data_IF_130111663021
#
_entry.id   IF_130111663021
#
_cell.length_a   1.000
_cell.length_b   1.000
_cell.length_c   1.000
_cell.angle_alpha   90.00
_cell.angle_beta   90.00
_cell.angle_gamma   90.00
#
_symmetry.space_group_name_H-M   'P 1'
#
loop_
_entity.id
_entity.type
_entity.pdbx_description
1 polymer ?
#
# COMPACT_ATOMS: atom_id res chain seq x y z
N UNK A 1 -21.47 17.23 26.62
CA UNK A 1 -20.04 16.88 25.76
C UNK A 1 -19.90 15.54 26.91
N UNK A 2 -20.21 14.46 26.56
CA UNK A 2 -20.11 12.86 26.86
C UNK A 2 -18.61 13.06 26.87
N UNK A 3 -18.52 12.25 28.28
CA UNK A 3 -17.12 12.02 28.75
C UNK A 3 -16.52 10.92 27.71
N UNK A 4 -15.50 11.06 27.00
CA UNK A 4 -14.78 9.76 25.59
C UNK A 4 -14.81 9.00 26.47
N UNK A 5 -15.63 7.91 26.46
CA UNK A 5 -15.56 6.80 26.97
C UNK A 5 -14.69 5.27 26.40
N UNK A 6 -13.51 5.75 25.69
CA UNK A 6 -12.88 5.11 24.83
C UNK A 6 -11.12 5.33 24.93
N UNK A 7 -10.21 4.36 24.61
CA UNK A 7 -9.16 4.73 25.22
C UNK A 7 -8.44 4.65 24.24
N UNK A 8 -8.07 5.81 23.54
CA UNK A 8 -6.88 6.62 22.05
C UNK A 8 -5.69 5.73 22.01
N UNK A 9 -5.13 5.77 22.76
CA UNK A 9 -3.55 4.86 22.94
C UNK A 9 -3.99 3.99 22.60
N UNK A 10 -4.84 2.57 22.94
CA UNK A 10 -5.35 1.36 22.71
C UNK A 10 -6.13 1.61 21.65
N UNK A 11 -6.54 1.80 21.04
CA UNK A 11 -7.61 2.02 19.60
C UNK A 11 -6.23 2.39 18.62
N UNK A 12 -5.33 3.42 18.85
CA UNK A 12 -4.35 3.42 18.38
C UNK A 12 -3.27 2.43 17.98
N UNK A 13 -2.64 2.27 18.95
CA UNK A 13 -2.03 0.93 18.87
C UNK A 13 -2.54 -0.59 17.94
N UNK A 14 -4.08 -0.93 18.16
CA UNK A 14 -4.66 -1.74 17.88
C UNK A 14 -4.59 -1.07 16.35
N UNK A 15 -5.02 -0.13 15.95
CA UNK A 15 -5.03 0.12 14.34
C UNK A 15 -3.42 0.22 13.91
N UNK A 16 -2.66 0.31 14.44
CA UNK A 16 -1.25 -0.01 14.17
C UNK A 16 -0.97 -1.11 13.72
N UNK A 17 -1.18 -2.51 14.84
CA UNK A 17 -1.15 -3.64 14.95
C UNK A 17 -1.83 -4.53 13.55
N UNK A 18 -3.15 -3.93 13.54
CA UNK A 18 -4.18 -4.41 12.16
C UNK A 18 -3.13 -3.83 10.85
N UNK A 19 -2.95 -2.75 10.66
CA UNK A 19 -2.37 -2.16 9.57
C UNK A 19 -0.62 -3.18 9.41
N UNK A 20 -0.14 -3.69 10.33
CA UNK A 20 0.80 -4.69 10.08
C UNK A 20 0.77 -6.04 9.41
N UNK A 21 -0.98 -6.51 9.74
CA UNK A 21 -1.08 -8.01 9.04
C UNK A 21 -1.25 -7.45 7.49
N UNK A 22 -2.05 -6.69 7.56
CA UNK A 22 -2.20 -5.99 5.63
C UNK A 22 -0.61 -5.73 5.09
N UNK A 23 0.57 -5.11 5.47
CA UNK A 23 1.87 -4.76 5.45
C UNK A 23 2.76 -6.38 5.32
N UNK A 24 2.49 -6.96 6.19
CA UNK A 24 3.33 -8.51 6.13
C UNK A 24 2.60 -9.39 5.06
N UNK A 25 1.54 -8.97 4.45
CA UNK A 25 0.87 -9.65 3.75
C UNK A 25 1.00 -9.42 2.36
N UNK A 26 1.69 -8.74 1.89
CA UNK A 26 2.80 -7.81 0.66
C UNK A 26 4.07 -8.43 0.64
N UNK A 27 4.84 -8.69 1.69
CA UNK A 27 5.65 -9.27 1.74
C UNK A 27 5.82 -10.74 1.64
N UNK A 28 4.56 -11.21 2.66
CA UNK A 28 4.54 -12.65 2.11
C UNK A 28 4.18 -13.28 0.72
N UNK A 29 3.48 -12.38 0.11
CA UNK A 29 3.23 -12.75 -1.43
C UNK A 29 4.49 -12.48 -2.61
N UNK A 30 5.22 -11.70 -2.16
CA UNK A 30 6.48 -10.86 -2.93
C UNK A 30 7.14 -12.22 -2.67
N UNK A 31 7.41 -13.05 -1.33
CA UNK A 31 8.68 -14.22 -1.16
C UNK A 31 7.90 -15.27 -1.70
N UNK A 32 6.76 -15.59 -1.42
CA UNK A 32 6.26 -16.68 -1.60
C UNK A 32 5.52 -17.08 -3.32
N UNK A 33 5.54 -15.86 -3.96
CA UNK A 33 5.49 -16.39 -5.54
C UNK A 33 6.17 -16.98 -6.19
N UNK A 34 7.92 -17.51 -6.10
CA UNK A 34 8.63 -18.34 -7.01
C UNK A 34 8.16 -19.28 -6.05
N UNK A 35 7.98 -19.68 -4.99
CA UNK A 35 7.48 -21.39 -4.26
C UNK A 35 6.51 -21.70 -4.64
N UNK A 36 5.32 -20.93 -4.34
CA UNK A 36 4.09 -21.08 -5.25
C UNK A 36 4.05 -21.81 -6.96
N UNK A 37 4.79 -20.62 -8.24
CA UNK A 37 4.90 -21.32 -8.66
C UNK A 37 5.93 -22.67 -9.23
N UNK A 38 6.54 -23.36 -8.31
CA UNK A 38 7.71 -24.34 -8.20
C UNK A 38 6.45 -25.72 -7.43
N UNK A 39 5.77 -25.45 -6.60
CA UNK A 39 5.04 -26.16 -5.73
C UNK A 39 3.95 -26.59 -6.62
N UNK A 40 3.03 -25.68 -6.77
CA UNK A 40 1.76 -25.93 -7.85
C UNK A 40 1.97 -26.27 -9.46
N UNK A 41 3.05 -25.83 -9.97
CA UNK A 41 3.03 -25.68 -11.29
C UNK A 41 2.64 -25.13 -12.08
N UNK A 42 2.28 -23.42 -11.43
CA UNK A 42 1.95 -22.46 -11.98
C UNK A 42 2.69 -21.52 -12.46
N UNK A 43 2.27 -21.01 -13.70
CA UNK A 43 3.04 -19.89 -14.73
C UNK A 43 2.64 -18.41 -13.98
N UNK A 44 4.09 -17.44 -14.36
CA UNK A 44 3.82 -16.32 -13.61
C UNK A 44 2.70 -15.43 -13.90
N UNK A 45 1.93 -15.85 -15.00
CA UNK A 45 0.51 -14.87 -15.18
C UNK A 45 -0.35 -15.76 -14.59
N UNK A 46 -0.51 -17.08 -13.87
CA UNK A 46 -1.30 -17.35 -12.83
C UNK A 46 -1.20 -16.93 -11.45
N UNK A 47 0.05 -16.74 -11.49
CA UNK A 47 0.39 -16.33 -9.72
C UNK A 47 -0.25 -14.99 -9.93
N UNK A 48 0.04 -14.02 -11.04
CA UNK A 48 -0.30 -12.88 -10.90
C UNK A 48 -1.56 -12.66 -11.03
N UNK A 49 -2.72 -13.84 -12.06
CA UNK A 49 -3.93 -13.88 -11.81
C UNK A 49 -4.52 -14.40 -10.32
N UNK A 50 -4.07 -15.14 -9.37
CA UNK A 50 -4.34 -15.62 -8.01
C UNK A 50 -4.27 -14.81 -7.28
N UNK A 51 -2.89 -13.69 -7.29
CA UNK A 51 -2.67 -12.61 -6.91
C UNK A 51 -3.58 -11.49 -6.26
N UNK A 52 -3.98 -10.87 -7.84
CA UNK A 52 -4.80 -10.24 -8.25
C UNK A 52 -6.03 -9.86 -7.20
N UNK A 53 -6.78 -10.49 -6.23
CA UNK A 53 -7.99 -10.76 -5.58
C UNK A 53 -7.48 -9.64 -4.17
N UNK A 54 -6.27 -9.89 -4.12
CA UNK A 54 -5.65 -9.02 -2.69
C UNK A 54 -5.65 -7.45 -3.04
N UNK A 55 -5.50 -6.98 -4.13
CA UNK A 55 -5.49 -5.71 -4.98
C UNK A 55 -6.77 -5.37 -4.80
N UNK A 56 -7.73 -6.22 -6.00
CA UNK A 56 -9.16 -5.35 -6.08
C UNK A 56 -10.00 -5.84 -5.22
N UNK A 57 -10.05 -6.76 -4.47
CA UNK A 57 -10.60 -7.10 -3.06
C UNK A 57 -10.80 -5.88 -2.32
N UNK A 58 -9.31 -5.65 -2.19
CA UNK A 58 -8.89 -4.54 -1.17
C UNK A 58 -9.69 -3.06 -1.55
N UNK A 59 -9.75 -3.23 -2.94
CA UNK A 59 -10.09 -1.20 -3.31
C UNK A 59 -11.51 -1.62 -3.15
N UNK A 60 -12.39 -2.99 -3.54
CA UNK A 60 -13.78 -2.94 -3.15
C UNK A 60 -14.39 -2.81 -1.76
N UNK A 61 -13.21 -3.17 -0.72
CA UNK A 61 -13.43 -3.21 0.29
C UNK A 61 -13.19 -1.90 0.99
N UNK A 62 -12.42 -1.16 0.34
CA UNK A 62 -12.13 0.23 0.75
C UNK A 62 -13.85 0.77 0.15
N UNK A 63 -14.03 0.84 -0.72
CA UNK A 63 -15.20 1.68 -1.29
C UNK A 63 -16.27 1.59 -0.65
N UNK A 64 -17.02 0.20 -0.30
CA UNK A 64 -17.77 -0.67 -0.05
C UNK A 64 -17.84 -0.58 1.68
N UNK A 65 -16.92 -0.50 2.53
CA UNK A 65 -16.80 -0.30 3.89
C UNK A 65 -16.89 1.03 3.90
N UNK A 66 -16.02 1.74 3.62
CA UNK A 66 -15.91 3.35 3.89
C UNK A 66 -17.29 3.87 3.19
N UNK A 67 -17.78 3.45 2.76
CA UNK A 67 -19.51 3.93 2.53
C UNK A 67 -20.00 3.76 3.95
N UNK A 68 -19.99 2.79 4.07
CA UNK A 68 -20.95 1.77 5.35
C UNK A 68 -20.42 1.57 6.56
N UNK A 69 -19.09 2.44 7.15
CA UNK A 69 -18.61 2.38 8.44
C UNK A 69 -18.89 3.59 9.23
N UNK A 70 -20.13 4.13 8.54
CA UNK A 70 -20.46 5.13 9.48
C UNK A 70 -22.16 4.51 10.17
N UNK A 71 -22.46 3.86 9.58
CA UNK A 71 -24.10 3.25 9.54
C UNK A 71 -23.79 1.81 10.59
N UNK A 72 -22.63 1.17 10.05
CA UNK A 72 -22.25 -0.13 10.81
C UNK A 72 -21.66 0.15 12.14
N UNK A 73 -20.46 0.72 12.24
CA UNK A 73 -19.29 1.46 12.60
C UNK A 73 -18.21 0.22 12.84
N UNK A 74 -16.99 0.94 13.28
CA UNK A 74 -15.87 1.19 12.77
C UNK A 74 -15.51 -0.42 13.40
N UNK A 75 -16.00 -0.80 14.81
CA UNK A 75 -15.91 -2.37 15.40
C UNK A 75 -16.34 -3.31 14.38
N UNK A 76 -17.52 -3.47 13.71
CA UNK A 76 -18.07 -4.56 12.92
C UNK A 76 -17.36 -4.25 11.87
N UNK A 77 -16.87 -3.46 11.18
CA UNK A 77 -16.27 -3.56 10.09
C UNK A 77 -14.50 -4.11 10.27
N UNK A 78 -14.02 -3.81 11.62
CA UNK A 78 -12.52 -4.59 11.99
C UNK A 78 -12.98 -5.95 12.57
N UNK A 79 -14.42 -6.08 12.93
CA UNK A 79 -14.57 -7.69 13.27
C UNK A 79 -14.22 -8.35 11.61
N UNK A 80 -14.81 -7.96 10.76
CA UNK A 80 -15.55 -8.70 9.68
C UNK A 80 -13.77 -8.54 9.06
N UNK A 81 -13.21 -7.56 8.78
CA UNK A 81 -11.95 -8.12 8.69
C UNK A 81 -10.82 -8.61 9.29
N UNK A 82 -10.86 -9.42 10.75
CA UNK A 82 -10.38 -10.35 11.39
C UNK A 82 -10.61 -11.67 11.11
N UNK A 83 -12.00 -11.77 10.72
CA UNK A 83 -12.73 -13.10 10.41
C UNK A 83 -11.91 -13.16 8.76
N UNK A 84 -11.96 -12.33 8.15
CA UNK A 84 -11.65 -12.45 6.61
C UNK A 84 -10.05 -12.84 6.56
N UNK A 85 -9.02 -11.94 7.01
CA UNK A 85 -8.10 -12.41 7.41
C UNK A 85 -7.74 -13.51 7.90
N UNK A 86 -8.52 -14.22 9.31
CA UNK A 86 -8.44 -15.80 9.70
C UNK A 86 -8.74 -16.40 8.74
N UNK A 87 -9.78 -16.33 7.92
CA UNK A 87 -9.63 -17.34 6.55
C UNK A 87 -9.04 -17.61 5.67
N UNK A 88 -8.22 -16.23 5.13
CA UNK A 88 -7.63 -15.80 4.45
C UNK A 88 -6.13 -16.82 4.87
N UNK A 89 -5.96 -16.40 5.52
CA UNK A 89 -4.33 -16.84 6.28
C UNK A 89 -4.06 -18.37 6.15
N UNK A 90 -5.57 -19.10 7.01
CA UNK A 90 -5.82 -19.93 6.95
C UNK A 90 -6.00 -20.88 5.73
N UNK A 91 -6.29 -20.20 4.57
CA UNK A 91 -6.55 -20.71 3.59
C UNK A 91 -5.44 -20.60 2.35
N UNK A 92 -4.56 -19.55 2.78
CA UNK A 92 -3.15 -20.31 2.03
C UNK A 92 -2.21 -20.56 2.97
N UNK A 93 -2.22 -21.25 4.09
CA UNK A 93 -1.57 -22.16 4.86
C UNK A 93 -1.90 -23.69 3.99
N UNK A 94 -3.29 -24.15 3.30
CA UNK A 94 -3.58 -25.34 3.29
C UNK A 94 -4.03 -25.16 1.40
N UNK A 95 -3.64 -23.98 0.93
CA UNK A 95 -3.62 -23.88 -0.35
C UNK A 95 -2.71 -25.11 -1.17
N UNK A 96 -3.67 -25.40 -2.04
CA UNK A 96 -3.52 -26.71 -2.87
C UNK A 96 -3.02 -25.68 -4.73
N UNK A 97 -3.22 -25.41 -4.96
CA UNK A 97 -3.04 -24.35 -6.50
C UNK A 97 -3.38 -23.23 -6.75
N UNK A 98 -3.93 -22.80 -7.83
CA UNK A 98 -4.26 -20.90 -8.26
C UNK A 98 -5.38 -21.10 -7.88
N UNK A 99 -6.76 -21.78 -7.57
CA UNK A 99 -7.85 -21.32 -7.24
C UNK A 99 -7.90 -21.26 -5.50
N UNK A 100 -7.33 -22.13 -5.01
CA UNK A 100 -7.46 -22.30 -3.78
C UNK A 100 -6.61 -21.04 -3.20
N UNK A 101 -5.29 -20.25 -3.64
CA UNK A 101 -4.48 -19.29 -3.65
C UNK A 101 -5.81 -17.75 -4.02
N UNK A 102 -6.19 -18.14 -5.09
CA UNK A 102 -6.80 -16.73 -5.25
C UNK A 102 -8.33 -16.89 -4.41
N UNK A 103 -9.26 -17.42 -3.55
CA UNK A 103 -10.04 -17.74 -2.56
C UNK A 103 -9.01 -16.66 -1.02
N UNK A 104 -8.35 -17.59 -1.18
CA UNK A 104 -7.30 -16.94 0.05
C UNK A 104 -7.08 -15.70 -0.09
N UNK A 105 -6.59 -15.03 -1.37
CA UNK A 105 -5.46 -13.75 -1.45
C UNK A 105 -7.31 -12.61 -1.46
N UNK A 106 -7.94 -13.59 -1.93
CA UNK A 106 -9.05 -12.20 -2.15
C UNK A 106 -9.36 -11.87 -0.93
N UNK A 107 -9.80 -12.80 0.11
CA UNK A 107 -9.68 -12.87 1.91
C UNK A 107 -9.01 -12.04 2.14
N UNK A 108 -8.35 -12.15 2.16
CA UNK A 108 -6.65 -11.62 2.86
C UNK A 108 -7.30 -9.69 2.26
N UNK A 109 -7.30 -9.41 0.98
CA UNK A 109 -7.60 -8.72 0.37
C UNK A 109 -8.72 -7.91 0.64
N UNK A 110 -9.76 -8.42 1.02
CA UNK A 110 -11.04 -7.56 1.35
C UNK A 110 -10.56 -7.18 2.90
N UNK A 111 -10.12 -7.87 4.11
CA UNK A 111 -9.76 -8.22 5.07
C UNK A 111 -8.88 -6.39 5.27
N UNK A 112 -7.85 -6.49 4.38
CA UNK A 112 -6.81 -5.17 3.86
C UNK A 112 -7.52 -4.36 3.63
N UNK A 113 -8.41 -4.04 2.77
CA UNK A 113 -9.37 -2.69 2.45
C UNK A 113 -10.23 -2.40 3.44
N UNK A 114 -11.17 -3.47 4.55
CA UNK A 114 -11.61 -3.15 5.97
C UNK A 114 -11.23 -2.85 6.42
N UNK A 115 -9.72 -3.14 6.58
CA UNK A 115 -8.61 -2.19 7.88
C UNK A 115 -8.23 -0.67 7.67
N UNK A 116 -8.43 -0.56 6.01
CA UNK A 116 -8.08 0.68 5.79
C UNK A 116 -9.15 1.48 6.35
N UNK A 117 -10.35 1.38 5.77
CA UNK A 117 -12.07 1.81 5.75
C UNK A 117 -12.32 2.29 7.12
N UNK A 118 -11.61 1.08 8.15
CA UNK A 118 -12.29 1.27 9.31
C UNK A 118 -10.70 2.24 10.27
N UNK A 119 -9.70 2.15 10.18
CA UNK A 119 -8.43 2.49 11.17
C UNK A 119 -8.39 4.24 10.34
N UNK A 120 -8.70 4.28 9.34
CA UNK A 120 -8.37 5.84 9.05
C UNK A 120 -9.14 7.06 9.43
N UNK A 121 -10.59 6.55 9.54
CA UNK A 121 -11.20 7.50 9.87
C UNK A 121 -10.97 7.48 11.39
N UNK A 122 -11.00 6.22 12.19
CA UNK A 122 -11.01 5.89 13.63
C UNK A 122 -9.55 6.89 13.88
N UNK A 123 -8.18 6.84 13.55
CA UNK A 123 -7.29 7.22 13.83
C UNK A 123 -7.68 9.46 13.97
N UNK A 124 -8.46 9.59 12.68
CA UNK A 124 -8.49 11.07 12.65
C UNK A 124 -9.84 11.59 13.92
N UNK A 125 -10.54 10.55 14.10
CA UNK A 125 -11.34 10.88 15.27
C UNK A 125 -10.71 10.77 16.60
N UNK A 126 -10.35 9.90 17.16
CA UNK A 126 -9.57 9.67 18.56
C UNK A 126 -8.19 10.52 18.17
N UNK A 127 -7.86 11.42 16.99
CA UNK A 127 -6.84 12.67 17.46
C UNK A 127 -7.70 14.31 16.67
N UNK A 128 -8.14 14.75 17.02
CA UNK A 128 -9.07 15.51 16.10
C UNK A 128 -8.31 16.70 15.98
N UNK A 129 -7.19 17.29 16.74
CA UNK A 129 -6.16 18.46 16.91
C UNK A 129 -5.20 17.90 16.05
N UNK A 130 -4.65 17.11 16.10
CA UNK A 130 -3.48 16.47 15.56
C UNK A 130 -3.52 15.08 14.29
N UNK A 131 -4.57 15.75 13.36
CA UNK A 131 -4.82 14.47 12.21
C UNK A 131 -4.13 14.04 11.53
N UNK A 132 -3.78 14.89 10.67
CA UNK A 132 -2.65 14.37 9.52
C UNK A 132 -1.02 14.12 10.19
N UNK A 133 -0.77 14.39 11.39
CA UNK A 133 0.62 13.27 11.67
C UNK A 133 0.12 12.62 12.22
N UNK A 134 -1.08 12.17 13.14
CA UNK A 134 -1.12 10.91 13.71
C UNK A 134 -1.46 9.54 12.39
N UNK A 135 -2.04 10.52 11.50
CA UNK A 135 -2.21 9.55 9.83
C UNK A 135 -1.03 9.15 9.53
N UNK A 136 -0.02 10.08 9.39
CA UNK A 136 1.33 9.82 9.28
C UNK A 136 2.25 9.07 9.87
N UNK A 137 1.87 8.83 11.04
CA UNK A 137 2.27 8.27 11.96
C UNK A 137 1.64 6.40 11.81
N UNK A 138 0.76 6.49 11.92
CA UNK A 138 -0.38 5.29 11.51
C UNK A 138 0.47 4.62 10.42
N UNK A 139 0.53 5.15 8.91
CA UNK A 139 1.12 5.23 7.97
C UNK A 139 2.52 4.50 8.03
N UNK A 140 3.53 4.87 8.76
CA UNK A 140 4.79 4.60 8.67
C UNK A 140 4.50 2.85 9.18
N UNK A 141 3.53 2.49 9.28
CA UNK A 141 3.57 0.98 9.85
C UNK A 141 3.28 0.08 8.58
N UNK A 142 3.17 0.55 7.77
CA UNK A 142 2.82 -0.10 6.54
C UNK A 142 3.84 -0.26 5.53
N UNK A 143 4.62 0.80 5.23
CA UNK A 143 6.42 0.26 5.05
C UNK A 143 6.73 -0.72 6.59
N UNK A 144 6.98 -0.15 7.33
CA UNK A 144 7.34 -0.94 8.60
C UNK A 144 7.18 -2.19 8.48
N UNK A 145 5.59 -2.75 8.48
CA UNK A 145 5.70 -3.92 8.34
C UNK A 145 6.40 -4.64 7.06
N UNK A 146 6.15 -4.27 5.84
CA UNK A 146 6.48 -5.19 4.66
C UNK A 146 8.30 -5.27 5.30
N UNK A 147 8.84 -4.55 5.94
CA UNK A 147 10.26 -4.58 6.71
C UNK A 147 10.49 -5.96 7.53
N UNK A 148 9.33 -6.09 8.71
CA UNK A 148 9.30 -6.76 9.49
C UNK A 148 9.12 -8.14 8.94
N UNK A 149 8.25 -8.35 7.48
CA UNK A 149 7.26 -9.34 7.23
C UNK A 149 9.04 -9.96 6.06
N UNK A 150 9.76 -8.99 5.43
CA UNK A 150 10.50 -9.45 4.69
C UNK A 150 11.90 -9.94 5.53
N UNK A 151 12.29 -9.14 6.53
CA UNK A 151 13.08 -10.48 7.44
C UNK A 151 13.12 -11.31 8.11
N UNK A 152 11.87 -11.51 8.84
CA UNK A 152 11.43 -12.65 8.73
C UNK A 152 10.89 -13.61 7.76
N UNK A 153 10.47 -13.75 6.63
CA UNK A 153 11.30 -14.09 5.66
C UNK A 153 11.96 -14.44 4.94
N UNK A 154 13.33 -13.73 5.11
CA UNK A 154 14.20 -13.95 5.10
C UNK A 154 15.49 -15.25 6.17
N UNK A 155 15.08 -14.47 7.10
CA UNK A 155 15.38 -15.62 8.31
C UNK A 155 15.07 -16.85 8.12
N UNK A 156 13.80 -17.27 8.40
CA UNK A 156 12.81 -18.46 8.57
C UNK A 156 13.21 -19.80 7.31
N UNK A 157 12.65 -18.90 6.05
CA UNK A 157 12.95 -19.47 4.82
C UNK A 157 14.34 -19.78 4.08
N UNK A 158 15.28 -18.51 4.16
CA UNK A 158 16.21 -18.58 3.24
C UNK A 158 17.60 -19.11 4.17
N UNK A 159 17.32 -18.87 5.77
CA UNK A 159 18.56 -18.68 7.00
C UNK A 159 18.22 -19.93 7.48
N UNK A 160 16.88 -20.24 7.93
CA UNK A 160 16.90 -21.46 8.72
C UNK A 160 15.84 -22.60 8.31
N UNK A 161 15.64 -22.46 6.69
CA UNK A 161 15.19 -23.50 5.94
C UNK A 161 13.84 -24.11 6.32
N UNK A 162 12.68 -23.26 7.18
CA UNK A 162 11.96 -23.61 7.20
C UNK A 162 10.85 -23.70 6.17
N UNK A 163 9.65 -24.54 6.84
CA UNK A 163 8.18 -24.22 5.45
C UNK A 163 7.62 -23.25 5.48
N UNK A 164 7.25 -23.22 4.30
CA UNK A 164 6.61 -21.46 3.96
C UNK A 164 5.24 -21.11 5.08
N UNK A 165 4.34 -22.68 4.73
CA UNK A 165 3.54 -22.62 6.20
C UNK A 165 3.66 -21.97 6.87
N UNK A 166 5.27 -22.43 7.95
CA UNK A 166 5.02 -21.46 9.24
C UNK A 166 5.55 -20.31 9.03
N UNK A 167 6.10 -19.15 7.96
CA UNK A 167 6.15 -17.99 7.72
C UNK A 167 4.65 -17.45 7.71
N UNK A 168 4.03 -18.17 7.13
CA UNK A 168 2.51 -17.55 6.72
C UNK A 168 2.02 -17.64 7.65
N UNK A 169 2.01 -18.59 8.81
CA UNK A 169 1.37 -18.64 10.38
C UNK A 169 1.44 -17.61 11.08
N UNK A 170 2.76 -17.22 11.09
CA UNK A 170 3.30 -15.76 11.77
C UNK A 170 2.35 -14.98 11.60
N UNK A 171 1.18 -14.45 10.53
CA UNK A 171 0.55 -13.56 10.59
C UNK A 171 -0.47 -13.55 11.15
N UNK A 172 -0.68 -15.00 12.23
CA UNK A 172 -1.34 -15.30 13.40
C UNK A 172 -1.19 -14.07 14.11
N UNK A 173 -0.05 -14.19 14.95
CA UNK A 173 0.62 -13.01 15.94
C UNK A 173 0.38 -12.04 15.87
N UNK A 174 0.28 -10.79 14.65
CA UNK A 174 -0.20 -9.77 14.78
C UNK A 174 -1.76 -9.69 14.29
N UNK A 175 -2.87 -10.57 14.02
CA UNK A 175 -3.58 -10.64 13.80
C UNK A 175 -4.42 -11.23 15.36
N UNK A 176 -4.02 -11.77 15.84
CA UNK A 176 -4.64 -12.02 17.45
C UNK A 176 -4.16 -11.06 18.20
N UNK A 177 -3.22 -10.64 18.31
CA UNK A 177 -2.89 -8.92 19.16
C UNK A 177 -3.75 -7.90 18.80
N UNK A 178 -4.06 -7.81 17.49
CA UNK A 178 -4.95 -6.69 17.39
C UNK A 178 -6.29 -7.20 17.94
N UNK A 179 -6.53 -8.68 17.44
CA UNK A 179 -7.81 -8.84 18.08
C UNK A 179 -8.44 -8.80 18.91
N UNK A 180 -7.55 -8.71 20.23
CA UNK A 180 -7.79 -8.88 21.68
C UNK A 180 -7.73 -7.76 22.23
N UNK A 181 -6.80 -6.84 21.28
CA UNK A 181 -6.71 -4.95 21.59
C UNK A 181 -8.34 -4.66 21.51
N UNK A 182 -8.84 -4.74 20.19
CA UNK A 182 -10.37 -4.27 19.58
C UNK A 182 -11.55 -4.53 20.45
N UNK A 183 -11.74 -6.44 21.11
CA UNK A 183 -12.86 -6.79 21.56
C UNK A 183 -14.05 -6.57 22.70
N UNK A 184 -12.99 -5.63 23.91
CA UNK A 184 -13.42 -4.84 24.99
C UNK A 184 -13.91 -3.55 24.81
N UNK A 185 -12.91 -2.86 24.04
CA UNK A 185 -13.25 -1.72 23.43
C UNK A 185 -14.57 -0.57 22.63
N UNK A 186 -14.72 0.63 23.37
CA UNK A 186 -15.66 1.21 22.45
C UNK A 186 -15.44 1.93 21.66
N UNK A 187 -16.17 2.40 20.66
CA UNK A 187 -15.22 3.39 19.68
C UNK A 187 -15.74 4.40 19.48
N UNK A 188 -15.03 5.49 19.28
CA UNK A 188 -15.83 6.72 18.52
C UNK A 188 -16.99 6.76 17.54
N UNK A 189 -17.68 7.87 17.52
CA UNK A 189 -18.60 7.87 15.90
C UNK A 189 -17.58 8.51 14.85
N UNK A 190 -17.73 8.14 13.36
CA UNK A 190 -16.63 9.05 12.61
C UNK A 190 -16.85 10.30 12.52
N UNK A 191 -15.92 11.08 12.17
CA UNK A 191 -15.98 12.67 12.20
C UNK A 191 -16.96 13.02 10.96
N UNK A 192 -17.14 11.81 10.29
CA UNK A 192 -18.30 12.44 8.86
C UNK A 192 -19.80 12.67 9.61
N UNK A 193 -19.82 11.97 10.65
CA UNK A 193 -21.18 11.72 11.37
C UNK A 193 -21.73 12.90 12.23
N UNK A 194 -20.45 13.75 12.59
CA UNK A 194 -20.33 14.84 12.93
C UNK A 194 -20.18 16.17 12.54
N UNK A 195 -20.10 15.83 11.16
CA UNK A 195 -19.82 17.47 10.40
C UNK A 195 -20.75 17.67 9.11
N UNK A 196 -21.39 16.81 9.10
CA UNK A 196 -22.90 16.91 8.42
C UNK A 196 -22.48 17.11 6.50
N UNK A 197 -21.30 16.90 6.07
CA UNK A 197 -21.02 16.71 4.83
C UNK A 197 -21.72 15.67 3.88
N UNK A 198 -22.72 16.05 2.71
CA UNK A 198 -23.18 15.38 2.25
C UNK A 198 -22.81 14.46 1.55
N UNK A 199 -23.10 13.34 0.90
CA UNK A 199 -22.97 12.29 0.27
C UNK A 199 -22.73 12.45 -1.36
N UNK A 200 -23.63 13.37 -2.00
CA UNK A 200 -23.99 13.62 -3.42
C UNK A 200 -22.67 15.00 -3.62
N UNK A 201 -22.25 15.90 -3.11
CA UNK A 201 -21.30 17.09 -2.98
C UNK A 201 -19.52 15.91 -3.20
N UNK A 202 -19.34 15.25 -2.33
CA UNK A 202 -18.32 14.77 -2.65
C UNK A 202 -18.54 13.51 -3.94
N UNK A 203 -19.79 12.97 -4.48
CA UNK A 203 -19.52 12.43 -5.56
C UNK A 203 -19.50 13.27 -6.62
N UNK A 204 -20.16 14.42 -6.58
CA UNK A 204 -19.61 15.54 -7.86
C UNK A 204 -18.44 16.24 -8.15
N UNK A 205 -17.60 16.11 -6.54
CA UNK A 205 -16.13 16.08 -6.98
C UNK A 205 -15.29 15.39 -7.01
N UNK A 206 -15.18 13.98 -7.41
CA UNK A 206 -14.91 12.84 -8.70
C UNK A 206 -15.02 13.48 -9.63
N UNK A 207 -15.95 13.73 -10.27
CA UNK A 207 -15.92 14.28 -11.53
C UNK A 207 -15.13 15.30 -12.21
N UNK A 208 -14.60 16.55 -11.34
CA UNK A 208 -13.37 17.24 -11.44
C UNK A 208 -12.26 16.76 -12.45
N UNK A 209 -11.88 17.65 -13.69
CA UNK A 209 -10.99 17.56 -14.54
C UNK A 209 -9.54 16.81 -13.56
N UNK A 210 -9.35 17.98 -12.81
CA UNK A 210 -7.88 17.72 -11.79
C UNK A 210 -8.18 15.98 -11.02
N UNK A 211 -9.05 16.08 -10.29
CA UNK A 211 -9.42 14.22 -10.19
C UNK A 211 -9.19 13.62 -10.93
N UNK A 212 -9.95 13.41 -11.89
CA UNK A 212 -9.76 12.34 -13.20
C UNK A 212 -8.55 12.13 -13.42
N UNK A 213 -7.38 13.67 -13.78
CA UNK A 213 -6.05 13.61 -13.68
C UNK A 213 -5.18 13.08 -12.58
N UNK A 214 -6.07 12.85 -11.40
CA UNK A 214 -4.91 12.93 -10.44
C UNK A 214 -5.05 11.21 -10.02
N UNK A 215 -6.46 10.66 -10.14
CA UNK A 215 -6.99 9.80 -10.57
C UNK A 215 -5.84 8.37 -11.10
N UNK A 216 -5.87 9.32 -13.00
CA UNK A 216 -5.03 8.36 -13.71
C UNK A 216 -3.42 8.52 -13.45
N UNK A 217 -3.33 10.02 -12.41
CA UNK A 217 -1.99 9.19 -12.28
C UNK A 217 -1.27 8.39 -11.01
N UNK A 218 -2.75 8.12 -10.47
CA UNK A 218 -2.21 7.30 -9.07
C UNK A 218 -1.89 5.78 -9.66
N UNK A 219 -3.42 5.64 -10.76
CA UNK A 219 -2.89 3.94 -11.63
C UNK A 219 -1.44 4.11 -12.27
N UNK A 220 -0.77 4.55 -12.29
CA UNK A 220 0.63 4.62 -12.62
C UNK A 220 1.73 4.77 -11.44
N UNK A 221 1.50 5.69 -10.30
CA UNK A 221 2.11 5.89 -9.51
C UNK A 221 2.48 4.46 -8.66
N UNK A 222 1.23 3.98 -8.36
CA UNK A 222 0.65 2.36 -7.49
C UNK A 222 0.97 1.76 -8.42
N UNK A 223 1.41 1.33 -9.52
CA UNK A 223 2.17 0.25 -10.47
C UNK A 223 3.48 0.02 -9.99
N UNK A 224 4.02 1.51 -10.51
CA UNK A 224 5.60 1.70 -10.52
C UNK A 224 6.03 1.18 -9.00
N UNK A 225 5.31 1.82 -7.97
CA UNK A 225 5.68 0.92 -6.57
C UNK A 225 5.36 -0.48 -6.40
N UNK A 226 4.06 -0.51 -6.53
CA UNK A 226 3.81 -1.81 -5.65
C UNK A 226 3.75 -2.68 -6.40
N UNK A 227 3.52 -2.58 -7.74
CA UNK A 227 3.61 -3.86 -8.92
C UNK A 227 5.46 -4.41 -8.65
N UNK A 228 6.23 -3.42 -8.85
CA UNK A 228 7.40 -4.00 -8.56
C UNK A 228 7.81 -4.79 -7.45
N UNK A 229 7.42 -4.44 -6.35
CA UNK A 229 8.09 -4.47 -4.95
C UNK A 229 6.91 -6.04 -4.80
N UNK A 230 6.05 -6.28 -5.50
CA UNK A 230 5.39 -7.62 -5.18
C UNK A 230 5.82 -8.61 -6.25
N UNK A 231 6.62 -8.65 -7.62
CA UNK A 231 7.44 -9.48 -7.86
C UNK A 231 8.57 -9.41 -7.24
N UNK A 232 9.40 -8.37 -7.15
CA UNK A 232 10.64 -8.55 -6.59
C UNK A 232 11.16 -10.18 -6.61
N UNK A 233 11.25 -10.61 -5.85
CA UNK A 233 12.04 -11.91 -5.69
C UNK A 233 11.88 -12.86 -7.47
N UNK A 234 10.98 -12.46 -8.38
CA UNK A 234 11.12 -13.18 -9.76
C UNK A 234 11.62 -11.86 -10.50
N UNK A 235 11.71 -11.04 -10.29
CA UNK A 235 12.62 -9.76 -10.86
C UNK A 235 13.79 -10.19 -10.91
N UNK A 236 14.46 -10.52 -9.73
CA UNK A 236 15.80 -10.33 -8.80
C UNK A 236 16.08 -11.84 -9.31
N UNK A 237 15.71 -12.78 -9.76
CA UNK A 237 16.03 -14.27 -9.45
C UNK A 237 17.57 -14.50 -10.08
N UNK A 238 17.72 -13.50 -11.25
CA UNK A 238 19.26 -13.99 -12.15
C UNK A 238 20.32 -12.57 -11.33
N UNK A 239 19.83 -11.70 -10.71
CA UNK A 239 20.69 -10.38 -10.14
C UNK A 239 21.63 -10.61 -9.06
N UNK A 240 21.88 -12.09 -8.61
CA UNK A 240 22.80 -12.05 -7.26
C UNK A 240 22.92 -11.08 -6.50
N UNK A 241 21.00 -11.14 -6.05
CA UNK A 241 20.81 -10.37 -4.88
C UNK A 241 19.72 -11.08 -3.55
N UNK A 242 19.31 -11.12 -2.42
CA UNK A 242 18.81 -11.95 -1.98
C UNK A 242 17.46 -10.67 -1.52
N UNK A 243 16.48 -11.33 -2.63
CA UNK A 243 15.20 -10.17 -2.92
C UNK A 243 14.74 -9.66 -1.75
N UNK A 244 14.61 -10.47 -0.54
CA UNK A 244 13.63 -10.08 0.33
C UNK A 244 14.89 -8.80 1.20
N UNK A 245 15.93 -8.93 1.29
CA UNK A 245 16.75 -8.00 1.77
C UNK A 245 16.66 -6.66 0.92
N UNK A 246 16.51 -6.71 -0.39
CA UNK A 246 16.24 -5.60 -1.41
C UNK A 246 14.82 -4.98 -1.20
N UNK A 247 13.60 -5.69 -0.57
CA UNK A 247 12.32 -5.46 -0.19
C UNK A 247 12.69 -4.62 1.11
N UNK A 248 13.13 -5.22 2.11
CA UNK A 248 13.28 -4.81 3.50
C UNK A 248 14.28 -3.36 3.24
N UNK A 249 15.57 -3.40 2.63
CA UNK A 249 15.63 -2.17 2.62
C UNK A 249 14.81 -0.98 1.57
N UNK A 250 14.66 -1.61 0.55
CA UNK A 250 13.27 0.21 -0.21
C UNK A 250 12.08 -0.18 0.33
N UNK A 251 12.06 -0.61 1.11
CA UNK A 251 10.48 -0.53 2.33
C UNK A 251 11.30 0.33 3.54
N UNK A 252 12.09 -0.21 4.51
CA UNK A 252 12.69 0.66 5.31
C UNK A 252 13.17 2.14 4.84
N UNK A 253 14.16 2.08 3.68
CA UNK A 253 14.31 3.53 3.62
C UNK A 253 12.84 4.72 3.17
N UNK A 254 11.86 3.85 2.71
CA UNK A 254 10.47 4.87 2.46
C UNK A 254 9.74 4.86 3.42
N UNK A 255 10.03 3.98 4.84
CA UNK A 255 9.21 4.58 6.02
C UNK A 255 10.33 5.27 6.41
N UNK A 256 11.65 5.58 6.96
CA UNK A 256 12.41 6.35 6.97
C UNK A 256 12.01 7.65 6.55
N UNK A 257 12.34 7.98 5.31
CA UNK A 257 11.86 8.97 3.72
C UNK A 257 10.75 9.65 4.45
N UNK A 258 9.13 8.84 4.35
CA UNK A 258 8.26 9.16 4.98
C UNK A 258 7.96 10.32 6.66
N UNK A 259 8.59 9.08 7.46
CA UNK A 259 9.13 9.87 8.95
C UNK A 259 9.48 11.30 8.71
N UNK A 260 10.85 11.65 7.63
CA UNK A 260 11.15 13.12 7.60
C UNK A 260 10.87 13.78 6.09
N UNK A 261 9.45 13.77 5.69
CA UNK A 261 9.58 14.05 4.45
C UNK A 261 9.26 15.41 4.88
N UNK A 262 8.59 16.29 6.21
CA UNK A 262 8.20 17.14 6.32
C UNK A 262 9.41 18.62 5.20
N UNK A 263 10.26 18.48 6.09
CA UNK A 263 11.57 19.54 5.82
C UNK A 263 11.49 19.39 4.17
N UNK A 264 11.68 18.19 3.18
CA UNK A 264 11.68 18.28 1.64
C UNK A 264 9.80 19.01 0.96
N UNK A 265 9.05 18.48 1.82
CA UNK A 265 7.16 19.11 1.41
C UNK A 265 7.70 20.37 1.12
N UNK A 266 8.37 21.35 2.16
CA UNK A 266 8.32 22.68 2.55
C UNK A 266 9.22 23.35 1.10
N UNK A 267 10.30 22.68 0.93
CA UNK A 267 11.59 23.06 -0.08
C UNK A 267 10.40 22.78 -1.58
N UNK A 268 10.37 21.89 -2.01
CA UNK A 268 9.82 21.32 -3.21
C UNK A 268 8.25 21.36 -3.56
N UNK A 269 7.43 21.76 -3.08
CA UNK A 269 5.68 21.91 -3.49
C UNK A 269 5.08 20.42 -3.04
N UNK A 270 3.94 20.31 -3.06
CA UNK A 270 3.36 19.23 -3.41
C UNK A 270 3.81 18.63 -4.73
N UNK A 271 3.22 19.01 -6.04
CA UNK A 271 3.60 18.88 -6.91
C UNK A 271 5.05 18.87 -7.61
N UNK A 272 5.96 19.55 -6.93
CA UNK A 272 7.35 19.20 -7.19
C UNK A 272 7.83 17.73 -6.93
N UNK A 273 7.97 17.82 -5.72
CA UNK A 273 7.82 16.61 -5.01
C UNK A 273 7.41 15.32 -5.73
N UNK A 274 6.17 15.40 -6.40
CA UNK A 274 5.86 14.53 -7.63
C UNK A 274 6.52 14.15 -8.58
N UNK A 275 6.94 15.53 -9.09
CA UNK A 275 7.88 15.47 -9.93
C UNK A 275 9.11 14.23 -9.85
N UNK A 276 9.42 14.77 -8.73
CA UNK A 276 11.13 14.43 -8.38
C UNK A 276 11.18 13.15 -7.78
N UNK A 277 9.80 12.49 -7.46
CA UNK A 277 9.65 11.25 -7.37
C UNK A 277 9.45 10.85 -8.39
N UNK A 278 8.76 11.03 -9.44
CA UNK A 278 8.73 10.34 -10.79
C UNK A 278 10.16 10.32 -11.78
N UNK A 279 10.81 11.07 -11.28
CA UNK A 279 12.26 11.06 -11.95
C UNK A 279 13.25 10.34 -10.98
N UNK A 280 13.40 10.23 -10.09
CA UNK A 280 13.92 9.16 -9.54
C UNK A 280 13.63 8.09 -10.10
N UNK A 281 12.37 7.80 -9.46
CA UNK A 281 12.31 6.38 -10.26
C UNK A 281 11.97 5.69 -10.76
N UNK A 282 12.03 6.70 -12.23
CA UNK A 282 12.84 5.80 -13.71
C UNK A 282 13.89 5.65 -12.96
N UNK A 283 14.94 6.49 -12.66
CA UNK A 283 16.32 5.94 -12.92
C UNK A 283 16.61 5.17 -12.07
N UNK A 284 15.86 4.65 -10.52
CA UNK A 284 16.00 3.25 -10.11
C UNK A 284 15.40 2.35 -10.46
N UNK A 285 14.53 2.48 -11.37
CA UNK A 285 14.26 1.21 -12.31
C UNK A 285 15.10 0.69 -13.21
N UNK A 286 15.88 2.12 -13.89
CA UNK A 286 16.41 2.05 -15.21
C UNK A 286 18.30 1.26 -14.30
N UNK A 287 18.68 1.76 -13.50
CA UNK A 287 19.21 1.22 -12.53
C UNK A 287 18.96 -0.34 -11.68
N UNK A 288 18.34 -0.52 -11.57
CA UNK A 288 18.09 -2.14 -11.32
C UNK A 288 17.81 -3.19 -12.29
N UNK A 289 17.80 -2.50 -13.57
CA UNK A 289 17.43 -3.16 -14.82
C UNK A 289 18.68 -3.87 -15.62
N UNK A 290 19.68 -2.79 -15.21
CA UNK A 290 21.08 -3.01 -15.01
C UNK A 290 22.27 -3.61 -13.92
N UNK A 291 21.51 -3.73 -12.94
CA UNK A 291 22.48 -4.18 -11.72
C UNK A 291 22.63 -5.50 -11.17
N UNK A 292 23.67 -6.09 -11.20
CA UNK A 292 24.05 -7.80 -10.32
C UNK A 292 24.35 -6.97 -9.04
N UNK A 293 24.53 -8.10 -8.10
CA UNK A 293 25.23 -8.57 -6.75
C UNK A 293 24.75 -7.33 -5.97
N UNK A 294 25.74 -6.79 -5.63
CA UNK A 294 25.58 -5.62 -4.53
C UNK A 294 25.04 -4.47 -5.50
N UNK A 295 25.62 -3.94 -6.61
CA UNK A 295 24.67 -2.60 -7.49
C UNK A 295 23.18 -2.68 -7.05
N UNK A 296 22.35 -3.90 -6.95
CA UNK A 296 20.93 -4.03 -7.01
C UNK A 296 20.85 -3.52 -5.74
N UNK A 297 21.56 -3.60 -4.73
CA UNK A 297 21.32 -2.57 -2.90
C UNK A 297 21.09 -1.28 -3.57
N UNK A 298 22.34 -1.05 -4.00
CA UNK A 298 22.23 0.73 -4.58
C UNK A 298 21.22 0.79 -5.13
N UNK A 299 20.90 0.67 -6.14
CA UNK A 299 20.00 0.84 -6.98
C UNK A 299 18.46 1.01 -6.90
N UNK A 300 18.04 -0.07 -6.11
CA UNK A 300 16.97 -0.17 -4.89
C UNK A 300 16.53 1.05 -3.56
N UNK A 301 18.22 1.44 -3.38
CA UNK A 301 18.17 2.65 -2.60
C UNK A 301 17.83 3.89 -3.35
N UNK A 302 18.19 4.27 -4.49
CA UNK A 302 17.69 5.21 -5.69
C UNK A 302 16.28 4.86 -5.67
N UNK A 303 15.64 3.63 -5.90
CA UNK A 303 14.22 3.51 -5.78
C UNK A 303 13.46 3.72 -5.10
N UNK A 304 13.71 3.45 -3.78
CA UNK A 304 12.94 3.33 -2.39
C UNK A 304 13.03 5.09 -2.40
N UNK A 305 13.79 6.06 -2.80
CA UNK A 305 14.17 7.56 -2.62
C UNK A 305 12.88 7.86 -3.53
N UNK A 306 12.63 7.12 -4.87
CA UNK A 306 11.98 7.65 -6.16
C UNK A 306 10.24 7.34 -5.44
N UNK A 307 9.90 6.07 -5.36
CA UNK A 307 8.70 5.45 -4.79
C UNK A 307 8.29 6.31 -3.49
N UNK A 308 8.95 6.92 -2.54
CA UNK A 308 8.79 7.28 -0.92
C UNK A 308 7.69 7.98 -0.83
N UNK A 309 7.75 8.82 -2.01
CA UNK A 309 6.60 10.18 -1.88
C UNK A 309 5.26 10.18 -2.49
N UNK A 310 5.24 8.89 -3.80
CA UNK A 310 4.08 9.17 -4.42
C UNK A 310 3.15 8.82 -3.28
N UNK A 311 2.95 7.82 -2.54
CA UNK A 311 1.46 7.62 -2.10
C UNK A 311 0.89 8.80 -1.28
N UNK A 312 1.80 9.38 -0.06
CA UNK A 312 1.26 10.36 0.39
C UNK A 312 1.16 11.50 0.04
N UNK A 313 1.63 11.95 -1.13
CA UNK A 313 1.87 13.46 -1.74
C UNK A 313 0.54 12.87 -2.61
N UNK A 314 0.32 12.13 -2.85
CA UNK A 314 -0.95 12.69 -4.03
C UNK A 314 -2.17 12.44 -3.17
N UNK A 315 -2.50 11.71 -2.35
CA UNK A 315 -3.47 12.33 -1.09
C UNK A 315 -3.00 13.62 -0.64
N UNK A 316 -2.27 13.65 -0.35
CA UNK A 316 -2.04 15.36 0.14
C UNK A 316 -2.77 16.22 -0.96
N UNK A 317 -2.30 16.37 -2.20
CA UNK A 317 -2.38 16.85 -3.48
C UNK A 317 -3.94 16.82 -3.88
N UNK A 318 -4.77 15.57 -3.52
CA UNK A 318 -6.21 15.70 -3.27
C UNK A 318 -6.92 16.20 -2.43
N UNK A 319 -6.08 15.88 -1.44
CA UNK A 319 -6.92 17.11 -0.31
C UNK A 319 -6.82 18.62 -0.01
N UNK A 320 -5.83 18.80 -0.26
CA UNK A 320 -5.59 19.91 -0.65
C UNK A 320 -6.17 21.17 -2.02
N UNK A 321 -6.58 20.09 -2.84
CA UNK A 321 -7.00 20.95 -4.14
C UNK A 321 -8.39 20.97 -4.49
N UNK A 322 -8.72 19.81 -3.38
CA UNK A 322 -10.17 19.20 -3.95
C UNK A 322 -10.87 19.05 -2.86
N UNK A 323 -10.68 19.31 -1.56
CA UNK A 323 -11.18 19.36 -0.30
C UNK A 323 -12.62 18.73 -0.02
N UNK A 324 -13.50 19.45 -1.10
CA UNK A 324 -15.14 19.35 -0.96
C UNK A 324 -14.80 17.07 -1.48
N UNK A 325 -13.99 16.47 -2.05
CA UNK A 325 -14.00 14.88 -2.19
C UNK A 325 -13.94 14.50 -0.85
N UNK A 326 -13.57 14.71 -0.16
CA UNK A 326 -13.27 14.35 1.59
C UNK A 326 -12.73 13.08 1.84
N UNK A 327 -13.27 12.15 2.71
CA UNK A 327 -12.82 11.03 2.73
C UNK A 327 -13.04 10.16 1.36
N UNK A 328 -14.07 10.25 1.20
CA UNK A 328 -14.98 9.38 -0.62
C UNK A 328 -13.24 9.37 -1.85
N UNK A 329 -12.66 10.66 -1.87
CA UNK A 329 -11.75 11.03 -2.76
C UNK A 329 -10.66 10.76 -2.75
N UNK A 330 -10.16 10.83 -1.44
CA UNK A 330 -8.76 9.59 -0.80
C UNK A 330 -9.10 8.41 -1.05
N UNK A 331 -9.97 7.67 -0.84
CA UNK A 331 -10.80 6.05 -0.56
C UNK A 331 -10.36 5.42 -2.18
N UNK A 332 -11.22 6.68 -2.59
CA UNK A 332 -10.83 6.17 -4.75
C UNK A 332 -10.12 6.11 -4.84
N UNK A 333 -9.17 8.01 -4.77
CA UNK A 333 -7.80 7.56 -5.43
C UNK A 333 -7.12 6.40 -4.78
N UNK A 334 -7.18 6.15 -3.18
CA UNK A 334 -6.26 4.95 -3.29
C UNK A 334 -6.67 3.35 -3.70
N UNK A 335 -7.80 3.07 -3.74
CA UNK A 335 -8.35 2.46 -4.19
C UNK A 335 -8.19 2.13 -5.78
N UNK A 336 -8.56 3.20 -6.49
CA UNK A 336 -7.70 2.90 -7.94
C UNK A 336 -6.29 2.66 -7.90
N UNK A 337 -5.27 3.59 -7.09
CA UNK A 337 -4.04 2.71 -7.05
C UNK A 337 -3.84 1.48 -6.54
N UNK A 338 -4.55 0.65 -5.61
CA UNK A 338 -4.38 -1.07 -5.41
C UNK A 338 -5.12 -1.49 -7.15
N UNK A 339 -6.29 -1.38 -7.51
CA UNK A 339 -7.16 -1.87 -8.94
C UNK A 339 -5.94 -2.14 -9.91
N UNK A 340 -5.28 -0.90 -10.17
CA UNK A 340 -3.93 -0.84 -11.03
C UNK A 340 -3.24 -1.73 -10.98
N UNK A 341 -2.57 -2.31 -9.57
CA UNK A 341 -1.81 -3.25 -9.39
C UNK A 341 -2.71 -4.73 -9.47
N UNK A 342 -3.47 -4.88 -9.80
CA UNK A 342 -4.35 -6.28 -9.93
C UNK A 342 -4.29 -6.55 -11.65
N UNK A 343 -4.11 -5.58 -11.92
CA UNK A 343 -4.32 -6.09 -13.55
C UNK A 343 -3.06 -5.59 -14.22
N UNK A 344 -1.93 -5.57 -13.76
CA UNK A 344 -0.26 -4.87 -14.49
C UNK A 344 0.26 -6.69 -13.80
N UNK A 345 -0.07 -6.82 -12.52
CA UNK A 345 0.47 -8.16 -12.15
C UNK A 345 0.27 -9.36 -13.05
N UNK A 346 -0.93 -9.85 -13.59
CA UNK A 346 -0.94 -11.04 -14.49
C UNK A 346 -0.04 -10.43 -15.82
N UNK A 347 -0.36 -9.20 -16.34
CA UNK A 347 0.37 -8.63 -17.33
C UNK A 347 1.78 -8.82 -17.54
N UNK A 348 2.57 -8.59 -16.38
CA UNK A 348 3.87 -8.56 -16.24
C UNK A 348 4.08 -10.25 -15.81
N UNK A 349 3.15 -11.03 -15.66
CA UNK A 349 3.59 -12.57 -15.53
C UNK A 349 3.47 -12.84 -17.30
N UNK A 350 2.23 -12.51 -17.50
CA UNK A 350 2.68 -13.18 -19.53
C UNK A 350 4.01 -12.50 -20.38
N UNK A 351 4.79 -11.10 -19.83
CA UNK A 351 6.17 -11.09 -20.20
C UNK A 351 6.70 -12.34 -19.77
N UNK A 352 7.28 -12.35 -18.42
CA UNK A 352 7.98 -13.46 -18.09
C UNK A 352 8.03 -14.61 -18.40
N UNK A 353 5.96 -15.36 -18.60
CA UNK A 353 6.19 -16.52 -19.22
C UNK A 353 5.98 -16.82 -21.05
N UNK A 354 6.95 -15.83 -21.58
CA UNK A 354 6.98 -15.88 -22.85
C UNK A 354 8.65 -15.07 -22.65
N UNK A 355 9.06 -15.39 -21.94
CA UNK A 355 10.82 -15.51 -21.92
C UNK A 355 11.61 -14.16 -21.76
N UNK A 356 10.47 -13.33 -21.16
CA UNK A 356 10.94 -11.44 -20.82
C UNK A 356 11.94 -11.91 -19.47
N UNK A 357 13.21 -11.56 -19.64
CA UNK A 357 14.10 -11.67 -18.16
C UNK A 357 13.31 -10.66 -17.16
N UNK A 358 13.70 -11.25 -16.15
CA UNK A 358 12.94 -9.85 -15.13
C UNK A 358 14.04 -8.28 -15.08
N UNK A 359 15.09 -8.40 -15.85
CA UNK A 359 15.80 -7.29 -15.69
C UNK A 359 15.25 -6.22 -16.95
N UNK A 360 14.54 -6.99 -18.32
CA UNK A 360 13.97 -6.68 -18.72
C UNK A 360 12.62 -6.17 -18.63
N UNK A 361 11.81 -6.76 -17.58
CA UNK A 361 10.65 -6.62 -16.89
C UNK A 361 10.93 -5.28 -16.64
N UNK A 362 11.48 -5.36 -15.78
CA UNK A 362 11.86 -3.68 -15.12
C UNK A 362 12.27 -2.60 -15.78
N UNK A 363 13.02 -2.77 -17.12
CA UNK A 363 12.95 -1.96 -18.13
C UNK A 363 11.68 -1.10 -18.46
N UNK A 364 10.65 -2.58 -18.65
CA UNK A 364 9.66 -1.51 -19.39
C UNK A 364 8.37 -1.31 -18.01
N UNK A 365 8.59 -1.67 -16.92
CA UNK A 365 8.28 -0.97 -15.59
C UNK A 365 8.61 0.50 -15.41
N UNK A 366 10.04 0.93 -16.00
CA UNK A 366 10.57 2.77 -15.90
C UNK A 366 9.44 3.29 -17.04
N UNK A 367 8.62 2.95 -17.94
CA UNK A 367 7.62 3.34 -18.84
C UNK A 367 7.00 4.32 -18.52
N UNK A 368 6.26 3.50 -16.88
CA UNK A 368 5.23 3.83 -16.00
C UNK A 368 5.96 5.76 -15.36
N UNK A 369 6.81 5.62 -14.88
CA UNK A 369 7.44 7.12 -13.94
C UNK A 369 7.67 7.46 -15.31
N UNK A 370 7.94 7.65 -16.55
CA UNK A 370 8.54 8.08 -17.66
C UNK A 370 7.22 9.03 -18.29
N UNK A 371 6.24 8.12 -18.14
CA UNK A 371 5.03 8.88 -18.14
C UNK A 371 4.69 10.32 -17.53
N UNK A 372 4.44 9.46 -15.79
CA UNK A 372 4.73 10.38 -14.96
C UNK A 372 5.43 11.63 -14.90
N UNK A 373 6.87 11.70 -15.36
CA UNK A 373 7.70 12.68 -15.79
C UNK A 373 6.80 13.75 -16.05
N UNK A 374 6.43 13.70 -17.14
CA UNK A 374 5.69 14.44 -18.34
C UNK A 374 4.23 14.88 -17.52
N UNK A 375 3.60 14.03 -17.04
CA UNK A 375 1.92 14.53 -16.43
C UNK A 375 2.35 15.44 -15.33
N UNK A 376 3.31 15.28 -14.11
CA UNK A 376 4.25 15.61 -13.09
C UNK A 376 4.62 17.39 -13.28
N UNK A 377 5.74 17.44 -14.38
CA UNK A 377 5.96 18.28 -15.17
C UNK A 377 4.82 19.07 -15.26
N UNK A 378 3.80 18.56 -16.27
CA UNK A 378 2.48 19.42 -16.02
C UNK A 378 2.02 19.85 -15.13
N UNK A 379 1.66 19.42 -14.61
CA UNK A 379 0.97 19.69 -12.81
C UNK A 379 2.17 20.92 -12.42
N UNK A 380 3.08 20.91 -12.14
CA UNK A 380 3.80 21.05 -11.63
C UNK A 380 4.31 23.09 -11.90
N UNK A 381 3.90 22.60 -13.53
CA UNK A 381 3.99 24.20 -14.06
C UNK A 381 2.80 25.09 -13.89
N UNK A 382 2.03 24.08 -13.42
CA UNK A 382 0.35 24.65 -12.83
C UNK A 382 0.07 24.82 -11.45
N UNK A 383 0.75 24.61 -10.62
CA UNK A 383 0.62 24.31 -9.24
C UNK A 383 1.94 24.40 -8.44
N UNK A 384 3.29 24.09 -9.24
CA UNK A 384 4.51 24.33 -8.45
C UNK A 384 4.93 25.46 -7.86
N UNK A 385 4.41 26.84 -8.62
CA UNK A 385 3.98 28.54 -8.15
C UNK A 385 3.19 28.54 -7.04
N UNK A 386 2.31 28.07 -6.78
CA UNK A 386 1.33 28.38 -5.45
C UNK A 386 2.04 27.58 -4.25
N UNK A 387 1.92 29.00 -3.38
CA UNK A 387 2.06 28.60 -1.85
C UNK A 387 3.76 28.55 -1.23
N UNK A 388 4.24 29.27 -1.57
CA UNK A 388 4.65 29.51 -0.22
C UNK A 388 3.97 29.93 1.00
N UNK A 389 3.12 29.02 2.16
CA UNK A 389 2.63 28.96 3.02
C UNK A 389 3.51 29.53 3.95
N UNK A 390 2.81 31.18 4.38
CA UNK A 390 2.85 31.56 5.14
C UNK A 390 2.19 31.09 6.56
N UNK A 391 3.44 30.02 7.35
CA UNK A 391 3.25 29.57 8.61
C UNK A 391 3.59 31.07 9.14
N UNK A 392 2.14 31.52 9.92
CA UNK A 392 2.38 32.55 11.20
C UNK A 392 2.76 31.73 12.15
N UNK A 393 4.33 32.15 12.72
CA UNK A 393 4.42 31.86 14.05
C UNK A 393 3.52 31.59 15.58
#
# INVERSE_FOLDING_TARGET
>A
MDAQNYNSKKLFLMSCVALIVTAISFALRARLEPIFMSDYGLTATDIGFAFGPAFYGFTISMVLFGSFVDSWGMKKVLTMAFILHFIGITGTIFSSGMWSLFFSTAAIGVGNGAIEAACNPLVASIYPNNKAAMLNRFHVWFPGGIVIGSLVAYFMLDVLNLNWQLYVAMLYIPLVIYGLLFLKETFPQTERVTSGVTTGEMWKSLTKPIFIFMAFCMLLTAVTELATQQRISSLLADANAIPMLVLALTTGLMALGRAFAGPVVHKLSTSGMLLFSAIVSFIGLQMLSYSNGLMVYVAAAVFAVGVCFFWPTMLGFVAEEIPESGALGLSVIGGLGMFSVSIVLPIMGVFMDTGTQGSETLRYMSYFPAILIVLFGFLYSKYGKKKKVQVSV
#
